data_IF_111440504255
#
_entry.id   IF_111440504255
#
_cell.length_a   1.000
_cell.length_b   1.000
_cell.length_c   1.000
_cell.angle_alpha   90.00
_cell.angle_beta   90.00
_cell.angle_gamma   90.00
#
_symmetry.space_group_name_H-M   'P 1'
#
loop_
_entity.id
_entity.type
_entity.pdbx_description
1 polymer ?
#
# COMPACT_ATOMS: atom_id res chain seq x y z
N UNK A 1 -21.86 19.86 -17.37
CA UNK A 1 -21.74 19.19 -17.09
C UNK A 1 -20.77 19.54 -16.12
N UNK A 2 -21.15 19.78 -14.97
CA UNK A 2 -19.76 20.14 -13.51
C UNK A 2 -19.33 18.87 -12.77
N UNK A 3 -18.08 19.77 -12.25
CA UNK A 3 -17.58 18.74 -11.15
C UNK A 3 -18.42 18.25 -9.90
N UNK A 4 -19.68 18.77 -9.86
CA UNK A 4 -20.90 17.88 -8.74
C UNK A 4 -21.20 17.07 -9.21
N UNK A 5 -21.69 16.64 -10.79
CA UNK A 5 -22.39 16.22 -11.74
C UNK A 5 -21.46 14.98 -11.84
N UNK A 6 -19.90 14.98 -11.94
CA UNK A 6 -19.26 14.18 -12.06
C UNK A 6 -18.78 13.19 -10.80
N UNK A 7 -18.69 13.90 -9.95
CA UNK A 7 -18.69 13.72 -8.41
C UNK A 7 -19.91 12.28 -8.10
N UNK A 8 -20.79 12.86 -8.42
CA UNK A 8 -22.12 12.54 -7.67
C UNK A 8 -22.55 11.06 -8.72
N UNK A 9 -22.12 11.13 -9.69
CA UNK A 9 -22.33 9.80 -10.53
C UNK A 9 -21.42 9.10 -10.34
N UNK A 10 -20.20 8.72 -9.83
CA UNK A 10 -18.98 8.25 -10.37
C UNK A 10 -18.26 8.21 -8.67
N UNK A 11 -18.78 8.46 -7.34
CA UNK A 11 -18.24 8.53 -6.04
C UNK A 11 -17.62 7.19 -5.71
N UNK A 12 -19.12 6.72 -5.99
CA UNK A 12 -18.87 4.83 -5.77
C UNK A 12 -18.19 3.50 -6.59
N UNK A 13 -18.42 4.48 -7.56
CA UNK A 13 -17.87 3.84 -9.09
C UNK A 13 -18.10 4.48 -10.38
N UNK A 14 -17.46 3.55 -11.69
CA UNK A 14 -17.89 3.81 -12.48
C UNK A 14 -19.34 3.38 -12.95
N UNK A 15 -20.06 4.38 -13.61
CA UNK A 15 -21.08 3.94 -14.66
C UNK A 15 -20.86 2.35 -15.54
N UNK A 16 -21.57 1.21 -15.00
CA UNK A 16 -21.82 0.43 -16.01
C UNK A 16 -21.64 0.40 -17.72
N UNK A 17 -22.42 1.94 -17.68
CA UNK A 17 -22.89 2.05 -19.51
C UNK A 17 -21.22 2.26 -19.83
N UNK A 18 -20.63 2.24 -20.97
CA UNK A 18 -19.56 2.54 -21.44
C UNK A 18 -19.49 4.02 -22.15
N UNK A 19 -20.54 4.52 -22.90
CA UNK A 19 -20.64 5.60 -22.99
C UNK A 19 -21.10 6.69 -21.88
N UNK A 20 -21.32 6.23 -20.85
CA UNK A 20 -21.58 7.30 -19.44
C UNK A 20 -20.40 7.39 -18.92
N UNK A 21 -19.97 6.52 -18.99
CA UNK A 21 -18.19 6.07 -18.27
C UNK A 21 -17.49 6.93 -19.19
N UNK A 22 -17.06 6.87 -20.29
CA UNK A 22 -16.24 7.30 -21.04
C UNK A 22 -16.92 8.97 -21.54
N UNK A 23 -17.23 9.22 -20.43
CA UNK A 23 -18.09 10.82 -20.68
C UNK A 23 -17.12 11.65 -19.65
N UNK A 24 -17.75 10.26 -18.10
CA UNK A 24 -17.40 11.05 -16.95
C UNK A 24 -16.04 11.36 -16.63
N UNK A 25 -15.05 10.05 -17.68
CA UNK A 25 -13.93 9.86 -17.53
C UNK A 25 -13.01 11.23 -18.47
N UNK A 26 -13.39 11.47 -19.51
CA UNK A 26 -13.12 12.73 -20.17
C UNK A 26 -13.88 14.22 -19.28
N UNK A 27 -14.46 14.47 -18.43
CA UNK A 27 -14.36 15.16 -17.63
C UNK A 27 -14.03 15.52 -16.64
N UNK A 28 -13.42 14.36 -16.05
CA UNK A 28 -12.04 13.74 -14.93
C UNK A 28 -11.06 14.78 -15.56
N UNK A 29 -10.76 14.34 -17.11
CA UNK A 29 -9.29 14.85 -17.35
C UNK A 29 -9.89 15.69 -18.27
N UNK A 30 -10.64 16.96 -18.83
CA UNK A 30 -10.76 18.22 -18.91
C UNK A 30 -10.59 18.93 -17.54
N UNK A 31 -11.24 18.55 -16.51
CA UNK A 31 -10.71 19.16 -14.76
C UNK A 31 -9.38 19.33 -14.55
N UNK A 32 -8.86 17.91 -14.95
CA UNK A 32 -7.22 18.10 -14.56
C UNK A 32 -6.35 18.88 -15.11
N UNK A 33 -6.58 18.58 -16.84
CA UNK A 33 -6.10 19.99 -17.59
C UNK A 33 -6.08 21.44 -17.87
N UNK A 34 -7.63 21.81 -17.20
CA UNK A 34 -7.75 23.23 -17.46
C UNK A 34 -7.84 23.97 -15.50
N UNK A 35 -7.66 22.52 -14.59
CA UNK A 35 -7.01 23.32 -13.43
C UNK A 35 -5.96 23.61 -12.97
N UNK A 36 -5.48 24.83 -12.83
CA UNK A 36 -3.85 24.99 -12.48
C UNK A 36 -3.25 24.36 -11.71
N UNK A 37 -4.25 24.74 -10.31
CA UNK A 37 -3.87 24.37 -8.69
C UNK A 37 -5.46 24.20 -8.34
N UNK A 38 -5.30 23.28 -7.41
CA UNK A 38 -6.54 23.07 -6.09
C UNK A 38 -6.39 23.85 -5.07
N UNK A 39 -5.82 24.91 -4.77
CA UNK A 39 -5.99 25.85 -3.74
C UNK A 39 -7.07 26.20 -2.74
N UNK A 40 -8.07 26.55 -3.83
CA UNK A 40 -9.33 27.00 -3.74
C UNK A 40 -10.56 25.57 -3.02
N UNK A 41 -9.83 24.58 -3.18
CA UNK A 41 -10.69 23.42 -2.95
C UNK A 41 -10.85 22.87 -1.66
N UNK A 42 -11.70 22.37 -0.65
CA UNK A 42 -11.61 21.59 0.56
C UNK A 42 -11.04 20.18 0.09
N UNK A 43 -10.34 19.79 1.24
CA UNK A 43 -9.73 17.88 1.50
C UNK A 43 -10.84 17.40 0.74
N UNK A 44 -11.98 17.25 1.54
CA UNK A 44 -12.95 16.87 1.30
C UNK A 44 -14.06 16.68 -0.52
N UNK A 45 -13.48 17.78 -1.43
CA UNK A 45 -13.48 18.16 -2.97
C UNK A 45 -12.73 17.66 -3.49
N UNK A 46 -11.63 17.45 -2.86
CA UNK A 46 -10.18 16.61 -3.62
C UNK A 46 -10.44 15.15 -3.53
N UNK A 47 -10.66 14.93 -2.23
CA UNK A 47 -10.94 13.18 -2.10
C UNK A 47 -12.30 12.67 -3.06
N UNK A 48 -12.93 13.38 -3.02
CA UNK A 48 -14.24 13.19 -4.35
C UNK A 48 -13.44 13.44 -5.56
N UNK A 49 -13.08 14.11 -6.02
CA UNK A 49 -12.24 13.86 -7.74
C UNK A 49 -11.33 12.77 -7.60
N UNK A 50 -10.48 12.52 -6.49
CA UNK A 50 -9.49 11.67 -6.69
C UNK A 50 -10.05 10.44 -6.14
N UNK A 51 -10.98 10.25 -5.71
CA UNK A 51 -11.83 8.68 -5.29
C UNK A 51 -12.10 8.42 -6.92
N UNK A 52 -13.07 9.33 -7.64
CA UNK A 52 -13.31 9.48 -9.20
C UNK A 52 -12.08 8.96 -9.78
N UNK A 53 -11.25 9.69 -9.99
CA UNK A 53 -9.40 9.41 -10.38
C UNK A 53 -8.81 8.02 -10.38
N UNK A 54 -9.00 7.27 -8.77
CA UNK A 54 -8.70 6.10 -8.57
C UNK A 54 -9.53 4.96 -9.25
N UNK A 55 -10.90 5.19 -9.35
CA UNK A 55 -11.80 3.99 -10.33
C UNK A 55 -11.66 4.41 -11.64
N UNK A 56 -11.25 5.25 -12.25
CA UNK A 56 -11.03 5.27 -13.46
C UNK A 56 -9.62 5.39 -13.81
N UNK A 57 -8.40 4.87 -13.40
CA UNK A 57 -7.54 4.31 -13.23
C UNK A 57 -7.61 2.64 -13.26
N UNK A 58 -8.24 1.98 -12.47
CA UNK A 58 -8.87 0.82 -12.50
C UNK A 58 -9.38 0.38 -13.47
N UNK A 59 -10.05 1.12 -14.21
CA UNK A 59 -11.22 1.29 -15.59
C UNK A 59 -9.74 1.40 -17.01
N UNK A 60 -9.37 2.48 -17.24
CA UNK A 60 -8.78 2.90 -18.21
C UNK A 60 -7.09 3.57 -17.95
N UNK A 61 -6.47 2.53 -17.42
CA UNK A 61 -5.11 2.89 -17.18
C UNK A 61 -4.18 3.23 -18.02
N UNK A 62 -4.75 2.82 -19.63
CA UNK A 62 -3.95 3.24 -20.83
C UNK A 62 -4.45 4.39 -21.50
N UNK A 63 -5.28 5.53 -21.02
CA UNK A 63 -5.81 6.55 -21.22
C UNK A 63 -4.82 7.66 -20.55
N UNK A 64 -3.96 7.39 -19.24
CA UNK A 64 -3.72 8.39 -18.19
C UNK A 64 -2.20 8.71 -18.98
N UNK A 65 -2.51 9.98 -19.35
CA UNK A 65 -0.71 10.63 -19.59
C UNK A 65 0.07 10.95 -18.46
N UNK A 66 1.59 10.66 -18.59
CA UNK A 66 2.43 11.30 -17.41
C UNK A 66 1.54 12.51 -16.80
N UNK A 67 1.05 13.82 -17.63
CA UNK A 67 1.10 15.30 -17.17
C UNK A 67 -0.08 15.34 -16.22
N UNK A 68 -1.42 14.29 -16.86
CA UNK A 68 -2.80 13.88 -16.40
C UNK A 68 -2.46 13.57 -14.84
N UNK A 69 -1.37 11.92 -14.79
CA UNK A 69 -1.03 11.01 -13.58
C UNK A 69 -0.16 12.25 -12.81
N UNK A 70 0.47 13.27 -12.67
CA UNK A 70 0.93 14.17 -11.90
C UNK A 70 0.15 15.18 -11.58
N UNK A 71 -0.64 15.56 -12.39
CA UNK A 71 -1.36 16.50 -11.69
C UNK A 71 -2.28 15.55 -10.92
N UNK A 72 -2.86 14.45 -10.82
CA UNK A 72 -4.05 13.87 -9.95
C UNK A 72 -3.07 13.34 -8.87
N UNK A 73 -1.71 12.83 -8.84
CA UNK A 73 -1.11 12.54 -7.87
C UNK A 73 -0.56 14.21 -6.73
N UNK A 74 -0.67 15.10 -7.91
CA UNK A 74 -0.17 16.51 -6.62
C UNK A 74 -1.66 16.69 -5.77
N UNK A 75 -2.98 16.54 -6.85
CA UNK A 75 -3.90 16.44 -6.02
C UNK A 75 -4.31 16.22 -4.74
N UNK A 76 -3.82 14.39 -5.21
CA UNK A 76 -3.94 13.98 -3.62
C UNK A 76 -3.17 14.36 -2.25
N UNK A 77 -1.64 14.69 -2.69
CA UNK A 77 -0.80 15.13 -1.94
C UNK A 77 -1.57 16.05 -0.96
N UNK A 78 -1.89 17.18 -1.78
CA UNK A 78 -2.22 18.52 -1.26
C UNK A 78 -3.53 18.30 -0.96
N UNK A 79 -4.41 17.75 -1.02
CA UNK A 79 -5.69 17.12 0.20
C UNK A 79 -4.79 16.40 0.80
N UNK A 80 -4.12 15.53 1.20
CA UNK A 80 -3.57 15.35 2.50
C UNK A 80 -3.04 15.81 3.17
N UNK A 81 -2.27 16.80 2.73
CA UNK A 81 -1.23 17.78 3.23
C UNK A 81 -2.12 19.03 4.16
N UNK A 82 -3.29 19.29 3.17
CA UNK A 82 -4.04 20.15 4.03
C UNK A 82 -5.15 19.55 4.95
N UNK A 83 -5.45 18.45 4.68
CA UNK A 83 -6.66 17.69 5.33
C UNK A 83 -5.65 17.81 7.03
N UNK A 84 -4.54 17.11 7.31
CA UNK A 84 -3.38 16.79 8.11
C UNK A 84 -3.41 18.34 8.82
N UNK A 85 -3.46 20.20 8.29
CA UNK A 85 -3.35 20.77 9.33
C UNK A 85 -4.87 21.37 9.47
N UNK A 86 -6.11 20.94 8.97
CA UNK A 86 -7.62 20.98 9.87
C UNK A 86 -7.24 20.47 10.96
N UNK A 87 -7.28 20.89 12.41
CA UNK A 87 -7.56 20.38 13.48
C UNK A 87 -8.75 19.19 13.77
N UNK A 88 -9.76 18.95 12.64
CA UNK A 88 -10.68 18.36 13.35
C UNK A 88 -9.69 16.34 13.05
N UNK A 89 -8.20 16.22 13.17
CA UNK A 89 -7.79 15.39 13.18
C UNK A 89 -8.41 14.14 14.57
N UNK A 90 -9.05 14.87 15.22
CA UNK A 90 -9.28 13.71 16.31
C UNK A 90 -10.70 13.02 15.85
N UNK A 91 -11.35 13.02 15.23
CA UNK A 91 -12.70 12.41 14.88
C UNK A 91 -12.48 11.52 13.65
N UNK A 92 -13.22 10.34 13.78
CA UNK A 92 -12.48 9.09 13.08
C UNK A 92 -12.95 10.19 11.39
N UNK A 93 -13.86 10.42 10.78
CA UNK A 93 -14.21 11.01 9.48
C UNK A 93 -12.22 11.89 9.06
N UNK A 94 -12.39 12.60 9.98
CA UNK A 94 -10.73 13.23 9.33
C UNK A 94 -9.53 12.47 9.00
N UNK A 95 -9.45 11.31 10.14
CA UNK A 95 -8.63 10.31 10.20
C UNK A 95 -8.88 9.30 8.61
N UNK A 96 -9.90 9.14 8.39
CA UNK A 96 -10.23 8.32 7.28
C UNK A 96 -9.93 8.74 6.13
N UNK A 97 -10.42 10.32 5.78
CA UNK A 97 -9.99 11.25 4.94
C UNK A 97 -8.78 11.21 4.27
N UNK A 98 -7.96 11.66 5.34
CA UNK A 98 -6.39 11.76 4.96
C UNK A 98 -6.20 10.31 4.60
N UNK A 99 -6.30 9.11 5.11
CA UNK A 99 -5.54 7.96 4.76
C UNK A 99 -6.24 7.41 3.39
N UNK A 100 -7.72 7.84 2.87
CA UNK A 100 -8.04 7.85 1.40
C UNK A 100 -7.04 8.34 0.48
N UNK A 101 -6.56 9.59 0.82
CA UNK A 101 -6.08 10.78 0.44
C UNK A 101 -4.52 10.11 -0.34
N UNK A 102 -3.89 9.54 0.85
CA UNK A 102 -2.38 8.62 1.11
C UNK A 102 -2.81 7.78 0.29
N UNK A 103 -3.62 7.10 -0.02
CA UNK A 103 -3.99 5.51 -0.56
C UNK A 103 -3.80 5.57 -2.28
N UNK A 104 -4.72 7.08 -2.23
CA UNK A 104 -4.84 7.56 -4.14
C UNK A 104 -3.36 8.01 -4.31
N UNK A 105 -2.89 8.88 -3.13
CA UNK A 105 -1.73 8.98 -3.94
C UNK A 105 -0.58 8.14 -4.29
N UNK A 106 -0.83 7.19 -3.24
CA UNK A 106 0.14 5.90 -3.60
C UNK A 106 0.00 5.12 -4.71
N UNK A 107 -1.26 5.00 -5.09
CA UNK A 107 -1.76 4.46 -6.45
C UNK A 107 -1.22 4.89 -7.81
N UNK A 108 -1.56 6.44 -7.30
CA UNK A 108 -0.95 7.23 -8.83
C UNK A 108 0.29 7.19 -8.64
N UNK A 109 1.13 6.88 -7.79
CA UNK A 109 2.80 7.10 -7.45
C UNK A 109 2.98 5.68 -8.24
N UNK A 110 2.32 4.81 -7.97
CA UNK A 110 2.48 3.75 -8.48
C UNK A 110 2.50 3.54 -9.77
N UNK A 111 1.21 4.09 -10.36
CA UNK A 111 1.49 4.10 -12.15
C UNK A 111 2.43 5.23 -12.62
N UNK A 112 2.49 6.35 -11.84
CA UNK A 112 3.75 6.89 -11.96
C UNK A 112 5.51 6.58 -12.32
N UNK A 113 4.82 5.33 -11.65
CA UNK A 113 6.35 4.85 -11.51
C UNK A 113 6.27 3.42 -12.40
N UNK A 114 5.47 2.69 -12.86
CA UNK A 114 5.11 1.90 -13.95
C UNK A 114 5.38 2.34 -15.47
N UNK A 115 4.88 3.54 -15.68
CA UNK A 115 4.76 4.29 -17.02
C UNK A 115 6.45 4.24 -17.39
N UNK A 116 6.75 5.59 -15.98
CA UNK A 116 8.41 6.51 -16.52
C UNK A 116 9.90 5.57 -15.96
N UNK A 117 9.41 4.67 -14.91
CA UNK A 117 10.62 3.83 -14.33
C UNK A 117 11.37 4.89 -13.66
N UNK A 118 10.92 5.98 -13.18
CA UNK A 118 11.35 7.03 -12.04
C UNK A 118 11.74 6.57 -10.92
N UNK A 119 12.49 5.58 -10.09
CA UNK A 119 12.33 4.88 -8.82
C UNK A 119 11.59 6.24 -7.58
N UNK A 120 11.77 7.46 -7.75
CA UNK A 120 11.68 8.70 -6.84
C UNK A 120 9.94 7.88 -6.69
N UNK A 121 8.92 7.70 -7.39
CA UNK A 121 7.37 7.65 -7.68
C UNK A 121 7.20 6.19 -6.94
N UNK A 122 8.25 4.91 -6.90
CA UNK A 122 7.79 3.91 -5.98
C UNK A 122 7.97 4.54 -4.52
N UNK A 123 9.17 5.15 -4.57
CA UNK A 123 9.18 5.63 -2.79
C UNK A 123 8.67 6.41 -2.23
N UNK A 124 7.71 7.28 -3.32
CA UNK A 124 6.49 8.04 -2.71
C UNK A 124 5.59 7.59 -2.50
N UNK A 125 4.99 5.92 -3.67
CA UNK A 125 4.14 5.04 -3.54
C UNK A 125 4.06 4.19 -2.12
N UNK A 126 5.29 3.79 -1.63
CA UNK A 126 5.69 3.30 -0.22
C UNK A 126 5.34 4.47 0.90
N UNK A 127 5.67 5.34 0.88
CA UNK A 127 5.64 6.45 1.98
C UNK A 127 4.13 6.86 1.84
N UNK A 128 3.48 6.45 1.35
CA UNK A 128 2.13 7.28 1.22
C UNK A 128 1.13 5.94 1.78
N UNK A 129 1.84 4.58 1.13
CA UNK A 129 0.96 3.74 1.73
C UNK A 129 1.05 3.56 3.39
N UNK A 130 2.60 3.56 3.65
CA UNK A 130 2.90 3.64 5.34
C UNK A 130 1.94 4.93 6.01
N UNK A 131 2.02 6.08 5.50
CA UNK A 131 1.52 6.90 6.01
C UNK A 131 -0.44 6.96 6.45
N UNK A 132 -0.78 6.32 5.40
CA UNK A 132 -2.23 5.55 5.19
C UNK A 132 -2.39 4.47 6.37
N UNK A 133 -1.50 3.59 6.43
CA UNK A 133 -1.45 2.49 7.49
C UNK A 133 -1.62 3.16 8.96
N UNK A 134 -0.22 4.25 9.55
CA UNK A 134 0.06 4.83 10.75
C UNK A 134 -1.70 5.45 10.87
N UNK A 135 -2.03 6.28 10.11
CA UNK A 135 -3.41 7.13 10.42
C UNK A 135 -4.42 6.32 10.43
N UNK A 136 -4.27 5.26 10.11
CA UNK A 136 -6.00 4.04 10.18
C UNK A 136 -5.61 3.30 11.32
N UNK A 137 -4.39 2.91 11.56
CA UNK A 137 -3.95 1.85 13.18
C UNK A 137 -4.81 1.67 14.53
N UNK A 138 -5.37 2.96 14.37
CA UNK A 138 -6.20 2.84 16.17
C UNK A 138 -7.62 2.80 15.47
N UNK A 139 -7.84 3.58 14.00
CA UNK A 139 -9.97 3.04 14.10
C UNK A 139 -10.04 2.55 13.19
N UNK A 140 -8.81 1.72 12.38
CA UNK A 140 -9.78 0.77 11.18
C UNK A 140 -8.45 0.30 10.68
N UNK A 141 -8.67 -1.16 11.82
CA UNK A 141 -7.10 -2.14 11.36
C UNK A 141 -7.04 -2.90 10.06
N UNK A 142 -8.22 -3.14 9.76
CA UNK A 142 -8.22 -3.87 8.05
C UNK A 142 -7.37 -3.10 7.07
N UNK A 143 -7.91 -1.82 7.32
CA UNK A 143 -7.19 -0.88 6.54
C UNK A 143 -5.69 -0.30 6.49
N UNK A 144 -5.32 -0.28 7.97
CA UNK A 144 -3.94 -0.26 7.97
C UNK A 144 -3.41 -1.65 7.58
N UNK A 145 -3.81 -2.66 8.21
CA UNK A 145 -3.35 -3.72 7.06
C UNK A 145 -2.88 -4.39 6.03
N UNK A 146 -3.72 -3.93 5.34
CA UNK A 146 -3.48 -3.15 3.67
C UNK A 146 -2.98 -2.45 3.54
N UNK A 147 -2.78 -1.44 4.13
CA UNK A 147 -1.56 -0.21 3.79
C UNK A 147 -0.26 -0.42 4.21
N UNK A 148 -0.20 -0.92 5.04
CA UNK A 148 1.09 -1.97 5.09
C UNK A 148 1.36 -3.31 4.39
N UNK A 149 0.89 -3.85 3.86
CA UNK A 149 0.70 -4.56 3.12
C UNK A 149 1.46 -4.66 1.63
N UNK A 150 0.58 -3.00 1.08
CA UNK A 150 1.27 -2.66 0.20
C UNK A 150 2.97 -1.71 0.12
N UNK A 151 2.39 -1.10 1.30
CA UNK A 151 4.22 -0.73 1.58
C UNK A 151 5.37 -2.06 1.67
N UNK A 152 4.96 -2.82 2.24
CA UNK A 152 5.92 -3.92 2.23
C UNK A 152 6.01 -4.73 0.54
N UNK A 153 5.24 -4.69 -0.04
CA UNK A 153 5.30 -4.92 -1.45
C UNK A 153 6.62 -3.84 -2.47
N UNK A 154 5.88 -2.55 -2.32
CA UNK A 154 6.95 -1.44 -2.83
C UNK A 154 8.03 -1.62 -2.28
N UNK A 155 8.45 -1.85 -1.10
CA UNK A 155 9.81 -1.73 -0.40
C UNK A 155 10.53 -3.25 -0.85
N UNK A 156 9.79 -3.79 -1.12
CA UNK A 156 10.33 -5.30 -1.90
C UNK A 156 11.03 -5.10 -2.99
N UNK A 157 10.19 -4.26 -3.92
CA UNK A 157 10.20 -4.07 -4.83
C UNK A 157 11.58 -3.01 -5.26
N UNK A 158 11.55 -2.00 -4.12
CA UNK A 158 12.85 -1.03 -4.28
C UNK A 158 14.26 -1.98 -3.58
N UNK A 159 13.87 -3.08 -3.21
CA UNK A 159 15.21 -3.64 -2.47
C UNK A 159 15.61 -4.62 -3.55
N UNK A 160 14.59 -5.42 -4.18
CA UNK A 160 15.07 -6.34 -5.69
C UNK A 160 15.24 -4.58 -6.72
N UNK A 161 15.21 -3.85 -6.93
CA UNK A 161 16.10 -3.05 -7.97
C UNK A 161 17.33 -2.41 -7.28
N UNK A 162 17.43 -1.95 -6.04
CA UNK A 162 18.56 -1.34 -5.57
C UNK A 162 19.42 -1.86 -4.74
N UNK A 163 19.25 -2.94 -4.50
CA UNK A 163 19.80 -3.90 -4.03
C UNK A 163 20.29 -3.30 -2.66
N UNK A 164 19.75 -1.81 -2.06
CA UNK A 164 19.74 -1.44 -0.85
C UNK A 164 18.70 -2.13 0.65
N UNK A 165 19.78 -2.54 1.39
CA UNK A 165 19.39 -3.24 2.68
C UNK A 165 18.60 -2.15 3.37
N UNK A 166 18.35 -1.10 3.32
CA UNK A 166 17.52 -0.13 4.09
C UNK A 166 15.94 -0.27 3.85
N UNK A 167 16.43 -0.82 2.17
CA UNK A 167 14.67 -0.88 1.54
C UNK A 167 14.52 -2.68 2.15
N UNK A 168 14.81 -3.61 2.17
CA UNK A 168 14.88 -4.96 2.74
C UNK A 168 14.13 -4.96 4.30
N UNK A 169 15.30 -3.92 5.21
CA UNK A 169 14.62 -3.40 6.82
C UNK A 169 13.42 -2.84 6.71
N UNK A 170 12.58 -1.72 5.83
CA UNK A 170 11.60 -1.33 5.70
C UNK A 170 10.77 -2.26 5.32
N UNK A 171 10.46 -3.28 4.26
CA UNK A 171 9.64 -4.01 3.79
C UNK A 171 9.57 -5.41 5.26
N UNK A 172 10.69 -5.31 5.74
CA UNK A 172 10.36 -6.58 7.37
C UNK A 172 9.61 -5.88 7.93
N UNK A 173 9.87 -4.54 7.98
CA UNK A 173 9.03 -3.89 9.36
C UNK A 173 7.56 -3.50 8.71
N UNK A 174 7.17 -3.33 7.96
CA UNK A 174 6.11 -3.00 6.85
C UNK A 174 5.49 -4.74 7.19
N UNK A 175 5.82 -5.56 7.05
CA UNK A 175 5.25 -7.00 7.15
C UNK A 175 5.05 -7.20 8.46
N UNK A 176 5.70 -6.66 9.47
CA UNK A 176 5.65 -6.87 11.20
C UNK A 176 4.66 -6.00 11.43
N UNK A 177 4.09 -5.06 10.81
CA UNK A 177 2.94 -4.40 10.99
C UNK A 177 1.53 -4.91 10.46
N UNK A 178 1.92 -5.51 9.42
CA UNK A 178 0.66 -6.26 9.26
C UNK A 178 0.24 -7.32 9.89
N UNK A 179 1.21 -8.10 10.36
CA UNK A 179 0.88 -9.15 11.95
C UNK A 179 0.27 -8.30 12.96
N UNK A 180 0.85 -7.40 13.05
CA UNK A 180 0.41 -6.53 14.58
C UNK A 180 -1.07 -6.09 14.05
N UNK A 181 -1.51 -5.68 12.74
CA UNK A 181 -3.09 -4.65 12.72
C UNK A 181 -3.91 -5.98 11.98
N UNK A 182 -4.02 -7.04 10.97
CA UNK A 182 -4.17 -7.89 10.58
C UNK A 182 -5.31 -8.11 11.65
N UNK A 183 -6.63 -8.42 11.47
CA UNK A 183 -7.58 -9.46 11.95
C UNK A 183 -7.69 -10.61 11.98
N UNK A 184 -7.63 -11.16 10.61
CA UNK A 184 -7.86 -12.39 10.25
C UNK A 184 -6.55 -13.23 10.57
N UNK A 185 -6.82 -14.67 11.02
CA UNK A 185 -5.83 -15.21 10.96
C UNK A 185 -4.50 -15.95 9.31
N UNK A 186 -5.16 -15.65 8.20
CA UNK A 186 -4.78 -16.28 7.27
C UNK A 186 -3.59 -15.03 6.60
N UNK A 187 -3.89 -13.89 6.67
CA UNK A 187 -3.25 -12.40 6.39
C UNK A 187 -1.95 -12.44 7.08
N UNK A 188 -2.42 -12.79 8.70
CA UNK A 188 -1.45 -12.73 9.67
C UNK A 188 -0.14 -14.06 8.95
N UNK A 189 -0.55 -14.90 8.56
CA UNK A 189 0.56 -15.84 8.35
C UNK A 189 0.89 -15.87 7.30
N UNK A 190 0.81 -14.94 6.44
CA UNK A 190 1.43 -14.63 4.75
C UNK A 190 2.40 -13.54 5.25
N UNK A 191 1.76 -12.99 6.00
CA UNK A 191 3.01 -11.49 6.84
C UNK A 191 3.74 -12.50 7.39
N UNK A 192 3.71 -13.44 8.41
CA UNK A 192 4.91 -13.82 8.96
C UNK A 192 5.51 -14.45 8.29
N UNK A 193 5.03 -15.61 7.26
CA UNK A 193 6.02 -16.13 6.09
C UNK A 193 6.45 -14.87 5.25
N UNK A 194 6.03 -13.82 5.00
CA UNK A 194 7.66 -13.11 4.53
C UNK A 194 7.98 -12.24 4.96
N UNK A 195 7.74 -11.83 6.30
CA UNK A 195 8.78 -11.64 6.90
C UNK A 195 10.23 -12.47 7.96
N UNK A 196 9.87 -13.80 7.72
CA UNK A 196 10.29 -14.74 7.83
C UNK A 196 11.23 -14.87 6.71
N UNK A 197 11.07 -14.67 5.19
CA UNK A 197 11.72 -14.78 4.31
C UNK A 197 12.53 -13.36 4.22
N UNK A 198 12.08 -12.66 4.52
CA UNK A 198 12.97 -11.40 4.47
C UNK A 198 14.24 -10.99 5.33
N UNK A 199 13.95 -11.62 6.38
CA UNK A 199 14.83 -11.63 8.14
C UNK A 199 15.93 -12.68 7.19
N UNK A 200 15.63 -13.75 6.76
CA UNK A 200 16.36 -15.03 6.50
C UNK A 200 17.34 -14.26 5.27
N UNK A 201 17.11 -13.55 4.32
CA UNK A 201 17.63 -12.81 3.06
C UNK A 201 18.60 -12.16 4.01
N UNK A 202 18.26 -10.82 5.00
CA UNK A 202 19.19 -10.07 5.57
C UNK A 202 20.18 -10.49 6.63
N UNK A 203 20.32 -11.52 7.19
CA UNK A 203 20.63 -12.24 7.95
C UNK A 203 22.07 -13.07 6.62
N UNK A 204 21.40 -13.36 5.88
CA UNK A 204 22.50 -13.99 4.88
C UNK A 204 23.54 -12.63 3.87
N UNK A 205 22.53 -11.53 3.89
CA UNK A 205 23.37 -10.80 3.80
C UNK A 205 24.47 -9.89 4.80
N UNK A 206 24.16 -9.62 6.09
CA UNK A 206 24.75 -8.79 7.12
C UNK A 206 25.19 -9.54 7.85
N UNK A 207 24.67 -10.60 8.15
CA UNK A 207 25.56 -11.55 9.06
C UNK A 207 24.94 -11.48 10.74
N UNK A 208 24.23 -10.64 10.38
CA UNK A 208 23.48 -10.02 12.23
C UNK A 208 22.69 -10.77 12.81
N UNK A 209 23.30 -11.39 14.04
CA UNK A 209 22.36 -12.73 14.62
C UNK A 209 20.31 -12.20 15.31
N UNK A 210 20.52 -11.25 15.05
CA UNK A 210 19.12 -10.65 15.37
C UNK A 210 18.28 -11.56 13.82
N UNK A 211 18.64 -10.86 12.96
CA UNK A 211 17.98 -11.37 11.77
C UNK A 211 17.68 -12.72 11.50
N UNK A 212 18.82 -13.75 11.93
CA UNK A 212 18.34 -15.25 12.34
C UNK A 212 17.27 -15.35 13.41
N UNK A 213 17.50 -14.67 14.09
CA UNK A 213 16.05 -15.05 15.53
C UNK A 213 14.76 -14.34 14.90
N UNK A 214 14.67 -13.00 14.54
CA UNK A 214 13.25 -12.78 13.63
C UNK A 214 13.29 -13.74 12.47
N UNK A 215 13.85 -14.45 12.02
CA UNK A 215 13.48 -15.38 10.86
C UNK A 215 12.85 -16.45 11.67
N UNK A 216 13.40 -17.41 12.48
CA UNK A 216 12.89 -18.54 13.09
C UNK A 216 11.51 -17.74 13.56
N UNK A 217 11.67 -17.25 14.41
CA UNK A 217 10.44 -16.26 15.45
C UNK A 217 9.12 -16.17 14.30
N UNK A 218 9.09 -15.38 13.01
CA UNK A 218 8.52 -15.41 11.81
C UNK A 218 8.26 -16.51 11.41
N UNK A 219 9.10 -17.67 10.91
CA UNK A 219 8.84 -19.08 10.66
C UNK A 219 7.91 -19.79 11.89
N UNK A 220 8.01 -19.64 13.07
CA UNK A 220 7.31 -20.46 13.95
C UNK A 220 5.70 -20.21 14.07
N UNK A 221 5.74 -18.41 13.50
CA UNK A 221 4.45 -17.83 13.85
C UNK A 221 3.63 -17.89 12.68
N UNK A 222 4.23 -17.82 11.10
CA UNK A 222 3.30 -18.57 10.31
C UNK A 222 2.93 -19.95 10.32
N UNK A 223 3.92 -21.18 10.89
CA UNK A 223 3.37 -22.62 11.17
C UNK A 223 2.07 -22.38 12.64
N UNK A 224 1.87 -21.49 12.96
CA UNK A 224 0.86 -21.43 14.71
C UNK A 224 -0.29 -20.90 13.96
N UNK A 225 -0.40 -19.64 13.11
CA UNK A 225 -1.53 -19.23 12.30
C UNK A 225 -2.18 -19.82 11.09
N UNK A 226 -1.13 -20.47 10.37
CA UNK A 226 -1.29 -21.09 9.31
C UNK A 226 -2.43 -22.65 9.04
N UNK A 227 -3.84 -22.04 9.22
CA UNK A 227 -4.44 -23.64 9.30
C UNK A 227 -4.44 -24.50 7.88
N UNK A 228 -3.69 -25.27 7.71
CA UNK A 228 -3.30 -26.12 6.71
C UNK A 228 -4.75 -26.95 6.22
N UNK A 229 -5.67 -27.29 7.01
CA UNK A 229 -6.64 -27.59 6.80
C UNK A 229 -7.91 -27.22 5.77
N UNK A 230 -7.87 -25.71 5.82
CA UNK A 230 -8.60 -24.75 5.28
C UNK A 230 -7.80 -24.13 3.76
N UNK A 231 -6.65 -24.57 4.16
CA UNK A 231 -5.44 -24.46 2.76
C UNK A 231 -4.73 -25.18 2.14
N UNK A 232 -5.63 -26.40 2.07
CA UNK A 232 -4.72 -27.72 1.12
C UNK A 232 -3.99 -27.56 0.04
N UNK A 233 -4.85 -26.36 -0.56
CA UNK A 233 -3.69 -26.13 -2.19
C UNK A 233 -2.29 -25.35 -1.67
N UNK A 234 -2.44 -25.09 -0.60
CA UNK A 234 -1.36 -24.35 -0.22
C UNK A 234 0.06 -25.03 0.55
N UNK A 235 -0.51 -26.72 1.13
CA UNK A 235 0.76 -27.79 1.49
C UNK A 235 2.06 -27.59 1.19
N UNK A 236 2.45 -27.09 0.26
CA UNK A 236 3.96 -26.59 -0.35
C UNK A 236 4.58 -25.43 0.50
N UNK A 237 3.97 -24.84 1.18
CA UNK A 237 4.33 -23.13 1.34
C UNK A 237 4.51 -23.55 3.09
N UNK A 238 3.20 -24.52 3.54
CA UNK A 238 3.07 -24.91 4.86
C UNK A 238 5.08 -25.87 5.29
N UNK A 239 5.34 -26.67 4.05
CA UNK A 239 6.02 -27.70 4.71
C UNK A 239 7.71 -26.62 3.91
N UNK A 240 7.38 -25.63 3.54
CA UNK A 240 8.69 -24.69 3.07
C UNK A 240 9.17 -23.93 4.37
N UNK A 241 8.19 -23.63 5.02
CA UNK A 241 8.12 -22.79 6.19
C UNK A 241 8.44 -24.49 7.46
N UNK A 242 8.45 -25.67 7.73
CA UNK A 242 8.41 -26.07 8.57
C UNK A 242 10.27 -26.74 8.33
N UNK A 243 10.45 -26.88 7.02
CA UNK A 243 12.00 -27.27 6.65
C UNK A 243 12.74 -26.03 7.09
N UNK A 244 12.53 -24.22 6.70
CA UNK A 244 13.45 -23.03 7.26
C UNK A 244 13.45 -22.84 8.77
N UNK A 245 11.90 -23.14 9.30
CA UNK A 245 12.48 -23.05 10.75
C UNK A 245 13.17 -24.03 11.41
N UNK A 246 13.23 -25.78 10.63
CA UNK A 246 14.19 -26.36 11.13
C UNK A 246 15.95 -26.12 11.00
N UNK A 247 15.76 -25.66 10.09
CA UNK A 247 17.39 -25.18 9.24
C UNK A 247 17.78 -24.20 10.04
N UNK A 248 16.95 -23.11 10.33
CA UNK A 248 17.57 -21.80 10.99
C UNK A 248 17.55 -22.10 12.35
N UNK A 249 16.71 -22.65 13.15
CA UNK A 249 16.67 -22.98 14.48
C UNK A 249 17.80 -23.47 14.66
N UNK A 250 18.50 -24.99 13.92
CA UNK A 250 19.65 -25.11 14.12
C UNK A 250 20.91 -24.41 13.83
N UNK A 251 20.77 -23.73 13.32
CA UNK A 251 21.91 -22.26 12.98
C UNK A 251 22.16 -21.73 13.87
N UNK A 252 21.00 -20.80 14.67
CA UNK A 252 20.71 -19.85 15.40
C UNK A 252 21.22 -20.82 17.40
N UNK A 253 21.47 -21.96 17.36
CA UNK A 253 21.76 -22.83 18.50
C UNK A 253 23.64 -23.15 18.23
N UNK A 254 23.93 -23.24 17.00
CA UNK A 254 24.95 -23.41 17.09
C UNK A 254 26.00 -22.05 17.03
N UNK A 255 25.26 -20.77 16.78
CA UNK A 255 26.25 -19.49 16.43
C UNK A 255 26.17 -19.06 18.20
N UNK A 256 27.43 -18.71 19.12
CA UNK A 256 27.31 -18.61 20.45
C UNK A 256 27.16 -17.42 20.15
#
# INVERSE_FOLDING_TARGET
MGLDECIERCYDGLPADSHERDHVIDLLFEILETTADFQGWSPTDIKKLTKVGHHALSAVRERFTVPLLTKLYAANVDGATRSDRTREHQDHHGVVLEAHLHTYAADTAKLLYDITGRQQYLEAAYTHRLQAGHKTQSVESFHASHSYSFAAEYARELWNKTKDVNWAVRCYQSNWLVVVYASDQRHKAFAYLHAGEISEKLWNTTHQRSWLSRSVENYNGFLEFFDLASERQLTGLYRHAQRQHRKLSGLLRSQP
#
